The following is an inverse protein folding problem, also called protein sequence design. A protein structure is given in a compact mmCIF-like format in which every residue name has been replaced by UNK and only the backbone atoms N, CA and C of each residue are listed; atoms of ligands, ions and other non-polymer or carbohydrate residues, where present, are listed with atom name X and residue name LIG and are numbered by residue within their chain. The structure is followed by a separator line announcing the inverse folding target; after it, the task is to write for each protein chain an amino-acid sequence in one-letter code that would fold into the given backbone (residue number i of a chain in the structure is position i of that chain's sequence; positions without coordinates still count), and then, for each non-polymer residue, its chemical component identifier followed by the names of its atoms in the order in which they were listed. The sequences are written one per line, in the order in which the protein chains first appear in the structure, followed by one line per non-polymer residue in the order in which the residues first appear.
data_IF_727843609150
#
_entry.id   IF_727843609150
#
_cell.length_a   1.000
_cell.length_b   1.000
_cell.length_c   1.000
_cell.angle_alpha   90.00
_cell.angle_beta   90.00
_cell.angle_gamma   90.00
#
_symmetry.space_group_name_H-M   'P 1'
#
loop_
_entity.id
_entity.type
_entity.pdbx_description
1 polymer ?
#
# COMPACT_ATOMS: atom_id res chain seq x y z
N UNK A 1 -6.54 14.55 -5.91
CA UNK A 1 -8.24 14.34 -6.17
C UNK A 1 -8.34 15.55 -7.09
N UNK A 2 -8.01 17.12 -6.88
CA UNK A 2 -8.36 18.55 -7.68
C UNK A 2 -8.45 18.03 -9.64
N UNK A 3 -7.39 17.36 -9.96
CA UNK A 3 -7.46 16.66 -11.19
C UNK A 3 -7.91 16.02 -11.70
N UNK A 4 -8.13 15.00 -10.79
CA UNK A 4 -9.40 13.36 -11.43
C UNK A 4 -10.73 14.19 -11.15
N UNK A 5 -11.22 15.11 -10.62
CA UNK A 5 -12.57 15.64 -10.25
C UNK A 5 -12.70 16.72 -11.68
N UNK A 6 -11.76 17.44 -12.16
CA UNK A 6 -11.64 18.44 -13.47
C UNK A 6 -11.61 17.56 -14.89
N UNK A 7 -11.43 16.00 -14.70
CA UNK A 7 -11.20 15.47 -15.40
C UNK A 7 -12.39 14.48 -15.96
N UNK A 8 -12.93 14.07 -14.61
CA UNK A 8 -14.56 13.27 -14.24
C UNK A 8 -15.45 14.12 -14.97
N UNK A 9 -15.12 15.74 -14.50
CA UNK A 9 -16.60 16.72 -14.86
C UNK A 9 -16.33 16.95 -16.46
N UNK A 10 -15.22 17.07 -17.65
CA UNK A 10 -15.01 16.86 -18.38
C UNK A 10 -14.98 15.67 -19.38
N UNK A 11 -15.82 14.32 -18.42
CA UNK A 11 -16.36 13.19 -19.26
C UNK A 11 -15.10 12.20 -19.81
N UNK A 12 -14.55 12.40 -18.92
CA UNK A 12 -12.76 11.44 -19.06
C UNK A 12 -12.97 10.80 -18.12
N UNK A 13 -12.48 9.67 -18.28
CA UNK A 13 -12.16 8.33 -17.79
C UNK A 13 -10.76 8.82 -16.96
N UNK A 14 -10.36 8.39 -16.01
CA UNK A 14 -9.20 8.50 -14.76
C UNK A 14 -8.64 7.32 -14.50
N UNK A 15 -7.48 7.45 -14.56
CA UNK A 15 -6.32 5.91 -14.30
C UNK A 15 -5.54 7.55 -12.95
N UNK A 16 -5.65 6.91 -11.54
CA UNK A 16 -5.03 8.05 -10.53
C UNK A 16 -3.47 6.87 -9.83
N UNK A 17 -2.97 7.75 -10.05
CA UNK A 17 -1.92 6.93 -8.62
C UNK A 17 -2.27 7.06 -7.34
N UNK A 18 -1.45 5.88 -6.68
CA UNK A 18 -2.21 5.19 -5.31
C UNK A 18 -1.44 6.12 -4.46
N UNK A 19 -1.87 6.61 -3.19
CA UNK A 19 -3.29 6.39 -3.40
C UNK A 19 -4.21 7.20 -3.71
N UNK A 20 -5.42 6.78 -4.04
CA UNK A 20 -6.25 7.95 -4.88
C UNK A 20 -6.24 8.79 -4.13
N UNK A 21 -6.65 8.99 -2.98
CA UNK A 21 -7.00 10.84 -2.04
C UNK A 21 -6.30 10.15 -0.84
N UNK A 22 -5.79 11.08 -0.60
CA UNK A 22 -4.96 11.01 0.72
C UNK A 22 -6.42 10.97 2.50
N UNK A 23 -7.39 10.77 1.58
CA UNK A 23 -8.46 10.34 2.91
C UNK A 23 -9.79 9.84 2.35
N UNK A 24 -10.63 9.15 3.13
CA UNK A 24 -11.47 8.06 2.57
C UNK A 24 -12.50 9.04 1.79
N UNK A 25 -13.09 10.23 2.99
CA UNK A 25 -14.22 10.86 2.08
C UNK A 25 -14.11 11.19 0.86
N UNK A 26 -12.82 11.99 0.63
CA UNK A 26 -12.26 12.18 -1.10
C UNK A 26 -12.30 11.01 -1.90
N UNK A 27 -11.55 10.28 -1.57
CA UNK A 27 -12.33 8.61 -2.17
C UNK A 27 -13.39 8.17 -2.81
N UNK A 28 -14.28 8.29 -1.78
CA UNK A 28 -15.80 8.11 -2.38
C UNK A 28 -16.28 9.18 -3.06
N UNK A 29 -15.93 10.04 -2.36
CA UNK A 29 -17.05 11.33 -3.58
C UNK A 29 -16.13 11.19 -5.16
N UNK A 30 -14.93 10.81 -5.22
CA UNK A 30 -14.50 10.52 -6.84
C UNK A 30 -14.98 8.99 -7.07
N UNK A 31 -15.43 8.26 -6.16
CA UNK A 31 -15.96 6.90 -6.69
C UNK A 31 -17.30 6.76 -6.86
N UNK A 32 -17.85 7.76 -6.58
CA UNK A 32 -19.44 8.19 -6.51
C UNK A 32 -19.74 8.90 -7.81
N UNK A 33 -19.03 10.18 -8.04
CA UNK A 33 -18.30 10.99 -9.08
C UNK A 33 -18.59 10.44 -10.38
N UNK A 34 -17.40 9.72 -10.53
CA UNK A 34 -17.42 8.35 -11.69
C UNK A 34 -18.49 7.88 -12.45
N UNK A 35 -18.95 7.06 -11.06
CA UNK A 35 -20.44 6.59 -11.12
C UNK A 35 -21.31 7.32 -11.61
N UNK A 36 -21.65 8.57 -10.96
CA UNK A 36 -22.94 9.30 -11.40
C UNK A 36 -22.68 9.60 -13.26
N UNK A 37 -21.27 9.61 -13.22
CA UNK A 37 -20.75 9.92 -15.12
C UNK A 37 -21.08 9.17 -15.80
N UNK A 38 -21.16 7.95 -15.60
CA UNK A 38 -21.17 6.69 -16.46
C UNK A 38 -19.54 6.12 -15.99
N UNK A 39 -18.37 6.61 -16.09
CA UNK A 39 -16.97 7.00 -16.59
C UNK A 39 -16.34 5.80 -14.94
N UNK A 40 -15.14 5.59 -16.29
CA UNK A 40 -14.19 4.67 -15.08
C UNK A 40 -13.62 5.47 -14.69
N UNK A 41 -13.35 4.82 -13.35
CA UNK A 41 -11.91 5.39 -11.98
C UNK A 41 -11.20 3.87 -11.77
N UNK A 42 -9.69 4.27 -12.47
CA UNK A 42 -8.86 3.06 -11.96
C UNK A 42 -7.67 4.00 -10.86
N UNK A 43 -7.34 2.87 -9.98
CA UNK A 43 -6.26 3.06 -9.50
C UNK A 43 -4.97 2.08 -9.69
N UNK A 44 -4.01 2.62 -9.83
CA UNK A 44 -2.77 1.84 -10.33
C UNK A 44 -1.96 1.13 -9.35
N UNK A 45 -2.94 -0.13 -9.10
CA UNK A 45 -2.28 -0.83 -7.99
C UNK A 45 -1.42 -1.78 -8.43
N UNK A 46 -0.04 -1.52 -9.30
CA UNK A 46 0.08 -1.93 -10.01
C UNK A 46 0.92 -3.26 -9.88
N UNK A 47 1.14 -3.55 -8.36
CA UNK A 47 1.52 -4.93 -7.95
C UNK A 47 0.57 -6.41 -8.22
N UNK A 48 -0.17 -5.91 -8.48
CA UNK A 48 -1.47 -7.20 -8.69
C UNK A 48 -1.42 -7.55 -10.30
N UNK A 49 -0.24 -6.94 -10.75
CA UNK A 49 0.06 -7.36 -12.38
C UNK A 49 1.24 -8.22 -12.40
N UNK A 50 1.91 -8.38 -11.38
CA UNK A 50 3.32 -9.17 -11.23
C UNK A 50 2.95 -10.74 -10.87
N UNK A 51 3.51 -11.15 -11.79
CA UNK A 51 3.46 -12.28 -11.82
C UNK A 51 3.10 -13.36 -10.59
N UNK A 52 4.00 -12.82 -9.91
CA UNK A 52 4.43 -13.89 -8.96
C UNK A 52 3.41 -13.18 -7.57
N UNK A 53 2.53 -12.50 -8.27
CA UNK A 53 1.39 -11.64 -7.22
C UNK A 53 0.17 -12.75 -7.80
N UNK A 54 -0.06 -12.58 -9.12
CA UNK A 54 -1.56 -13.35 -9.70
C UNK A 54 -0.72 -14.92 -9.74
N UNK A 55 0.73 -15.22 -9.35
CA UNK A 55 0.39 -17.11 -9.00
C UNK A 55 0.27 -17.10 -7.34
N UNK A 56 0.40 -16.43 -6.76
CA UNK A 56 0.02 -16.27 -5.45
C UNK A 56 -1.68 -16.39 -4.98
N UNK A 57 -2.31 -15.37 -5.88
CA UNK A 57 -3.38 -15.33 -5.89
C UNK A 57 -4.15 -16.65 -6.00
N UNK A 58 -3.50 -17.10 -7.37
CA UNK A 58 -4.29 -18.46 -8.48
C UNK A 58 -3.98 -19.64 -7.35
N UNK A 59 -2.55 -19.78 -6.49
CA UNK A 59 -2.31 -20.70 -5.23
C UNK A 59 -3.84 -20.82 -4.52
N UNK A 60 -3.82 -19.94 -3.88
CA UNK A 60 -4.47 -19.33 -2.62
C UNK A 60 -6.15 -19.81 -3.26
N UNK A 61 -6.68 -19.21 -4.38
CA UNK A 61 -7.71 -19.73 -4.71
C UNK A 61 -8.14 -20.73 -4.95
N UNK A 62 -6.61 -21.52 -5.44
CA UNK A 62 -7.21 -23.29 -6.00
C UNK A 62 -7.32 -23.86 -4.44
N UNK A 63 -6.68 -23.37 -3.55
CA UNK A 63 -6.86 -23.98 -2.08
C UNK A 63 -5.40 -24.76 -1.87
N UNK A 64 -4.09 -24.82 -2.73
CA UNK A 64 -3.18 -25.14 -2.98
C UNK A 64 -2.37 -24.96 -1.62
N UNK A 65 -2.38 -23.67 -0.73
CA UNK A 65 -1.74 -23.53 0.47
C UNK A 65 -2.70 -24.46 1.83
N UNK A 66 -3.77 -24.79 1.56
CA UNK A 66 -4.61 -25.03 2.90
C UNK A 66 -5.75 -24.23 3.22
N UNK A 67 -5.58 -24.00 4.62
CA UNK A 67 -6.44 -22.96 5.24
C UNK A 67 -5.07 -22.08 5.97
N UNK A 68 -5.18 -21.13 5.11
CA UNK A 68 -4.60 -19.96 5.37
C UNK A 68 -4.58 -19.23 6.76
N UNK A 69 -3.77 -20.01 7.47
CA UNK A 69 -3.89 -18.91 8.60
C UNK A 69 -2.91 -17.40 9.23
N UNK A 70 -2.10 -17.30 8.65
CA UNK A 70 -1.19 -16.14 9.21
C UNK A 70 -0.50 -15.80 7.78
N UNK A 71 0.22 -14.63 7.12
CA UNK A 71 0.79 -14.22 6.32
C UNK A 71 1.57 -12.57 7.31
N UNK A 72 2.55 -12.48 6.41
CA UNK A 72 3.37 -11.37 6.90
C UNK A 72 3.70 -11.12 5.17
N UNK A 73 3.90 -9.85 5.25
CA UNK A 73 4.51 -8.68 4.15
C UNK A 73 5.03 -8.05 4.26
N UNK A 74 6.52 -7.63 3.49
CA UNK A 74 7.40 -6.78 3.85
C UNK A 74 7.50 -5.80 3.13
N UNK A 75 7.92 -4.38 3.17
CA UNK A 75 8.04 -3.30 2.61
C UNK A 75 9.20 -2.53 2.84
N UNK A 76 10.08 -2.39 2.93
CA UNK A 76 11.29 -2.16 3.70
C UNK A 76 12.62 -1.75 2.77
N UNK A 77 12.58 -0.27 3.13
CA UNK A 77 13.62 0.78 1.77
C UNK A 77 14.49 1.52 3.05
N UNK A 78 15.67 1.54 2.19
CA UNK A 78 16.66 2.32 2.93
C UNK A 78 16.62 3.57 2.07
N UNK A 79 15.87 4.47 2.52
CA UNK A 79 14.78 5.80 1.82
C UNK A 79 15.32 6.67 3.07
N UNK A 80 15.52 7.89 2.30
CA UNK A 80 15.61 9.50 3.40
C UNK A 80 17.19 9.38 3.95
N UNK A 81 17.78 8.63 3.88
CA UNK A 81 19.22 8.87 4.20
C UNK A 81 20.04 10.16 3.19
N UNK A 82 19.65 9.94 2.26
CA UNK A 82 19.92 11.33 1.30
C UNK A 82 19.12 12.51 1.72
N UNK A 83 19.70 13.50 1.81
CA UNK A 83 19.43 14.93 1.78
C UNK A 83 18.00 15.08 0.45
N UNK A 84 18.95 14.90 -0.26
CA UNK A 84 17.36 14.59 -1.86
C UNK A 84 16.35 14.01 -1.34
N UNK A 85 16.35 12.81 -1.01
CA UNK A 85 15.54 11.81 -0.73
C UNK A 85 14.75 12.92 0.58
N UNK A 86 15.21 13.09 1.55
CA UNK A 86 14.80 13.31 2.64
C UNK A 86 13.87 15.02 2.67
N UNK A 87 14.32 15.31 1.91
CA UNK A 87 13.12 16.80 1.37
C UNK A 87 12.31 16.25 0.31
N UNK A 88 12.12 14.93 -0.25
CA UNK A 88 10.88 14.77 -1.31
C UNK A 88 9.63 14.86 0.27
N UNK A 89 8.56 15.11 -0.83
CA UNK A 89 7.06 14.79 -0.08
C UNK A 89 7.02 13.29 1.04
N UNK A 90 7.84 12.35 -0.12
CA UNK A 90 7.58 10.94 0.80
C UNK A 90 7.81 11.16 2.19
N UNK A 91 8.96 11.97 2.97
CA UNK A 91 10.01 11.75 3.77
C UNK A 91 9.57 13.18 4.79
N UNK A 92 8.34 14.26 4.09
CA UNK A 92 8.30 15.38 4.85
C UNK A 92 6.74 15.98 4.82
N UNK A 93 5.79 15.28 4.06
CA UNK A 93 4.67 15.67 3.72
C UNK A 93 3.84 14.53 4.12
N UNK A 94 3.12 14.22 5.19
CA UNK A 94 2.14 13.33 6.25
C UNK A 94 0.98 13.59 6.02
N UNK A 95 0.83 14.65 5.83
CA UNK A 95 -0.72 14.90 5.14
C UNK A 95 -1.35 14.75 3.42
N UNK A 96 0.54 14.46 3.15
CA UNK A 96 0.45 13.84 1.24
C UNK A 96 0.29 12.65 1.44
N UNK A 97 0.55 11.92 2.67
CA UNK A 97 0.47 10.47 2.66
C UNK A 97 1.71 9.96 2.41
N UNK A 98 2.92 10.98 2.70
CA UNK A 98 4.11 10.43 2.77
C UNK A 98 4.62 9.22 4.34
N UNK A 99 5.82 9.31 4.21
CA UNK A 99 6.31 8.04 4.99
C UNK A 99 5.90 6.72 4.62
N UNK A 100 6.43 5.91 5.24
CA UNK A 100 6.70 4.21 5.39
C UNK A 100 4.66 4.07 5.26
N UNK A 101 3.81 4.60 6.08
CA UNK A 101 2.73 4.00 6.29
C UNK A 101 2.13 4.66 4.94
N UNK A 102 2.06 5.65 4.81
CA UNK A 102 1.26 6.49 3.94
C UNK A 102 1.58 6.31 2.38
N UNK A 103 2.82 5.73 1.81
CA UNK A 103 3.36 5.79 0.48
C UNK A 103 3.78 3.91 0.46
N UNK A 104 3.90 3.56 1.47
CA UNK A 104 3.90 1.72 1.30
C UNK A 104 3.64 0.93 1.62
N UNK A 105 2.79 0.85 2.68
CA UNK A 105 1.60 0.18 3.66
C UNK A 105 0.41 -0.25 2.54
N UNK A 106 -0.09 1.06 1.62
CA UNK A 106 -1.16 0.85 1.01
C UNK A 106 -0.68 -0.08 -0.22
N UNK A 107 0.70 -0.67 -0.56
CA UNK A 107 0.76 -1.81 -1.31
C UNK A 107 0.71 -3.29 -0.81
N UNK A 108 0.93 -2.89 0.34
CA UNK A 108 0.67 -4.53 1.33
C UNK A 108 -0.84 -4.55 1.72
N UNK A 109 -1.45 -3.74 1.95
CA UNK A 109 -3.08 -3.86 2.08
C UNK A 109 -3.66 -4.45 1.34
N UNK A 110 -3.44 -3.51 -0.44
CA UNK A 110 -4.35 -4.02 -1.59
C UNK A 110 -3.78 -5.82 -1.96
N UNK A 111 -2.59 -5.39 -1.73
CA UNK A 111 -1.93 -6.66 -2.59
C UNK A 111 -2.53 -8.01 -1.48
N UNK A 112 -2.60 -7.64 -0.29
CA UNK A 112 -2.67 -8.86 0.79
C UNK A 112 -4.24 -9.06 0.15
N UNK A 113 -5.29 -7.77 0.06
CA UNK A 113 -6.99 -8.34 -0.24
C UNK A 113 -7.21 -9.15 -1.49
N UNK A 114 -6.26 -8.44 -2.36
CA UNK A 114 -5.98 -9.10 -3.59
C UNK A 114 -6.06 -10.49 -3.87
N UNK A 115 -4.45 -10.77 -2.59
CA UNK A 115 -4.39 -12.57 -2.71
C UNK A 115 -4.89 -13.52 -2.27
N UNK A 116 -5.85 -12.85 -1.37
CA UNK A 116 -6.76 -13.89 -0.22
C UNK A 116 -8.39 -13.33 -0.65
N UNK A 117 -8.57 -12.36 -1.69
CA UNK A 117 -9.91 -11.53 -2.27
C UNK A 117 -10.59 -11.70 -0.85
N UNK A 118 -10.05 -10.93 0.04
CA UNK A 118 -11.41 -10.61 1.74
C UNK A 118 -10.80 -9.61 1.88
N UNK A 119 -11.53 -8.61 2.86
CA UNK A 119 -11.91 -7.32 3.16
C UNK A 119 -10.86 -7.41 4.55
N UNK A 120 -10.01 -6.25 4.57
CA UNK A 120 -9.64 -5.77 5.74
C UNK A 120 -10.52 -5.14 6.78
N UNK A 121 -10.63 -5.61 7.52
CA UNK A 121 -11.91 -4.79 8.65
C UNK A 121 -11.44 -3.67 9.82
N UNK A 122 -10.02 -4.39 10.40
CA UNK A 122 -9.39 -3.67 11.38
C UNK A 122 -7.96 -4.13 11.17
N UNK A 123 -7.78 -2.74 11.90
CA UNK A 123 -5.53 -2.77 11.95
C UNK A 123 -5.50 -2.19 13.54
N UNK A 124 -3.87 -2.53 13.82
CA UNK A 124 -2.78 -2.25 14.42
C UNK A 124 -1.87 -2.15 14.25
N UNK A 125 -0.95 -0.73 14.82
CA UNK A 125 0.01 -0.87 14.62
C UNK A 125 0.94 -0.40 15.48
N UNK A 126 2.34 -0.77 15.38
CA UNK A 126 3.67 0.56 16.54
C UNK A 126 4.25 0.97 15.60
N UNK A 127 4.50 2.23 15.85
CA UNK A 127 5.72 2.94 15.14
C UNK A 127 6.83 2.16 15.66
N UNK A 128 8.11 2.08 14.92
CA UNK A 128 9.33 2.03 14.85
C UNK A 128 9.88 3.09 15.58
N UNK A 129 10.91 3.03 16.23
CA UNK A 129 11.69 3.69 17.34
C UNK A 129 12.34 4.78 15.69
N UNK A 130 12.23 5.79 16.44
CA UNK A 130 12.70 7.39 15.46
C UNK A 130 14.16 7.42 15.42
N UNK A 131 14.65 6.87 14.45
CA UNK A 131 15.91 7.40 14.30
C UNK A 131 16.59 8.30 12.85
N UNK A 132 15.97 8.48 11.88
CA UNK A 132 16.05 9.21 10.62
C UNK A 132 16.04 10.43 11.08
N UNK A 133 16.39 11.28 10.19
CA UNK A 133 16.11 12.94 10.30
C UNK A 133 15.21 13.41 9.63
N UNK A 134 14.28 12.46 8.80
CA UNK A 134 13.19 13.16 8.22
C UNK A 134 11.71 13.05 9.26
N UNK A 135 10.75 14.01 8.49
CA UNK A 135 9.25 14.59 9.19
C UNK A 135 8.63 13.32 9.48
N UNK A 136 8.69 12.42 8.44
CA UNK A 136 7.54 11.56 8.42
C UNK A 136 8.00 10.30 9.33
N UNK A 137 7.30 9.31 9.56
CA UNK A 137 7.98 7.98 10.53
C UNK A 137 8.87 7.08 9.66
N UNK A 138 9.51 6.44 10.69
CA UNK A 138 10.53 5.83 9.78
C UNK A 138 10.34 4.82 9.63
N UNK A 139 8.87 3.86 9.81
CA UNK A 139 8.36 2.32 9.65
C UNK A 139 7.32 2.21 10.79
N UNK A 140 6.50 1.29 10.45
CA UNK A 140 5.94 0.47 11.23
C UNK A 140 5.69 -0.84 11.13
N UNK A 141 5.45 -1.55 12.19
CA UNK A 141 4.70 -3.15 12.41
C UNK A 141 3.53 -2.93 11.82
N UNK A 142 2.49 -3.56 11.68
CA UNK A 142 1.10 -3.42 11.38
C UNK A 142 0.74 -5.08 11.47
N UNK A 143 -0.29 -4.87 12.44
CA UNK A 143 -1.51 -6.35 12.34
C UNK A 143 -2.54 -5.85 11.51
N UNK A 144 -3.32 -6.67 10.62
CA UNK A 144 -4.51 -6.35 10.09
C UNK A 144 -5.23 -7.85 10.16
N UNK A 145 -6.29 -7.74 10.02
CA UNK A 145 -7.75 -8.78 10.74
C UNK A 145 -8.94 -8.58 9.27
N UNK A 146 -8.98 -9.63 8.74
CA UNK A 146 -9.96 -10.39 7.46
C UNK A 146 -11.63 -10.07 7.86
N UNK A 147 -12.22 -9.96 7.31
CA UNK A 147 -13.66 -9.95 7.60
C UNK A 147 -13.66 -11.14 8.05
N UNK A 148 -13.08 -12.96 8.33
CA UNK A 148 -13.66 -14.27 8.47
C UNK A 148 -12.73 -14.40 9.46
N UNK A 149 -12.40 -13.21 9.76
CA UNK A 149 -11.24 -13.74 11.13
C UNK A 149 -9.61 -13.71 10.86
N UNK A 150 -9.38 -14.02 9.67
CA UNK A 150 -7.55 -14.42 9.78
C UNK A 150 -6.91 -13.15 9.30
N UNK A 151 -5.59 -13.46 9.93
CA UNK A 151 -4.69 -12.43 10.26
C UNK A 151 -3.72 -12.17 9.15
N UNK A 152 -3.47 -11.03 9.40
CA UNK A 152 -1.78 -11.15 8.30
C UNK A 152 -1.21 -9.96 8.91
N UNK A 153 0.21 -9.39 9.01
CA UNK A 153 0.79 -8.54 9.33
C UNK A 153 1.65 -7.93 8.06
N UNK A 154 2.29 -6.41 8.29
CA UNK A 154 2.79 -6.53 7.60
C UNK A 154 4.15 -5.15 8.27
N UNK A 155 5.37 -5.45 8.31
CA UNK A 155 6.36 -4.45 8.37
C UNK A 155 6.69 -3.54 7.09
N UNK A 156 6.71 -2.17 7.22
CA UNK A 156 6.92 -1.10 5.88
C UNK A 156 8.01 -0.30 7.52
N UNK A 157 8.93 0.09 6.19
CA UNK A 157 10.36 0.82 6.69
C UNK A 157 11.32 1.84 5.71
N UNK A 158 11.52 2.76 6.03
CA UNK A 158 12.13 4.03 5.39
C UNK A 158 13.79 4.07 6.26
N UNK A 159 13.81 3.32 6.98
CA UNK A 159 15.04 3.03 8.12
C UNK A 159 16.25 1.44 7.90
N UNK A 160 15.55 0.96 7.13
CA UNK A 160 15.83 -0.29 7.16
C UNK A 160 17.14 -0.27 6.28
N UNK A 161 18.36 -0.56 6.44
CA UNK A 161 19.24 -0.65 5.45
C UNK A 161 19.85 -2.22 4.95
N UNK A 162 18.92 -3.05 5.14
CA UNK A 162 19.29 -4.63 4.69
C UNK A 162 19.33 -4.16 3.05
N UNK A 163 20.11 -5.23 2.55
CA UNK A 163 19.66 -6.00 1.41
C UNK A 163 18.65 -6.41 0.91
N UNK A 164 17.57 -6.23 0.10
CA UNK A 164 16.94 -8.07 -0.28
C UNK A 164 17.85 -8.86 -0.55
N UNK A 165 17.44 -9.77 -0.68
CA UNK A 165 17.63 -11.36 -1.29
C UNK A 165 18.48 -10.28 -3.40
N UNK A 166 19.77 -11.00 -3.19
CA UNK A 166 20.48 -9.85 -4.43
C UNK A 166 20.89 -8.76 -4.16
N UNK A 167 21.05 -8.33 -2.75
CA UNK A 167 22.04 -6.95 -2.98
C UNK A 167 21.03 -5.64 -2.93
N UNK A 168 20.15 -5.96 -2.98
CA UNK A 168 19.20 -4.24 -3.19
C UNK A 168 18.87 -3.57 -2.13
N UNK A 169 18.62 -2.16 -2.09
CA UNK A 169 18.52 -1.69 -0.62
C UNK A 169 17.04 -1.67 -0.21
N UNK A 170 16.55 -2.75 -0.47
CA UNK A 170 15.08 -2.83 -0.17
C UNK A 170 14.84 -4.61 0.83
N UNK A 171 13.64 -4.43 1.30
CA UNK A 171 13.32 -5.77 1.25
C UNK A 171 11.67 -5.85 1.17
N UNK A 172 11.24 -6.72 0.29
CA UNK A 172 10.51 -6.58 -0.58
C UNK A 172 9.67 -8.17 -0.79
N UNK A 173 8.49 -8.29 -0.15
CA UNK A 173 7.58 -9.35 -0.58
C UNK A 173 7.10 -10.17 0.87
N UNK A 174 6.37 -11.22 0.81
CA UNK A 174 5.47 -12.23 1.40
C UNK A 174 5.70 -13.08 1.58
N UNK A 175 5.26 -13.52 2.82
CA UNK A 175 5.14 -15.29 3.16
C UNK A 175 3.77 -15.38 3.78
N UNK A 176 3.25 -17.05 3.31
CA UNK A 176 1.92 -17.39 3.44
C UNK A 176 1.91 -18.52 4.13
#
# INVERSE_FOLDING_TARGET
VPLAVKALNAGKHVISEKPMATNSKDAEMLVKLAKEKGLSLAVDHMMVYNAWNVKAEELVKKGELGNVNDSCFHMEFAYGYDPAEAATWRCSKIEEMGGPIGDVASHCFYLAEYIFGKKITKLAAVYLPKIMPIVAEDGAYIKFFFEDGMQSSAKVAFSELRGGLGGTLSNLGYEI
#
